data_IF_373538850391
#
_entry.id   IF_373538850391
#
_cell.length_a   1.000
_cell.length_b   1.000
_cell.length_c   1.000
_cell.angle_alpha   90.00
_cell.angle_beta   90.00
_cell.angle_gamma   90.00
#
_symmetry.space_group_name_H-M   'P 1'
#
loop_
_entity.id
_entity.type
_entity.pdbx_description
1 polymer ?
#
# COMPACT_ATOMS: atom_id res chain seq x y z
N UNK A 1 4.56 16.52 4.08
CA UNK A 1 4.13 16.08 5.56
C UNK A 1 5.40 15.27 6.35
N UNK A 2 5.22 15.32 7.92
CA UNK A 2 6.10 14.94 8.91
C UNK A 2 5.68 13.70 9.54
N UNK A 3 3.92 13.37 10.08
CA UNK A 3 3.62 13.00 11.27
C UNK A 3 3.08 11.56 10.42
N UNK A 4 2.74 10.89 11.54
CA UNK A 4 2.01 9.62 11.21
C UNK A 4 1.08 9.11 10.11
N UNK A 5 0.17 10.40 10.19
CA UNK A 5 -0.66 10.31 8.95
C UNK A 5 -1.23 11.46 8.91
N UNK A 6 -2.30 11.70 7.65
CA UNK A 6 -2.72 12.71 7.21
C UNK A 6 -3.66 12.17 6.32
N UNK A 7 -4.76 13.40 6.26
CA UNK A 7 -6.17 13.33 5.19
C UNK A 7 -5.47 13.60 4.01
N UNK A 8 -5.71 12.87 2.92
CA UNK A 8 -5.08 13.29 1.55
C UNK A 8 -6.51 13.22 0.75
N UNK A 9 -6.53 13.85 -0.69
CA UNK A 9 -7.45 13.64 -1.37
C UNK A 9 -6.78 13.28 -2.84
N UNK A 10 -7.50 11.92 -2.88
CA UNK A 10 -7.05 10.63 -3.91
C UNK A 10 -8.42 11.00 -5.18
N UNK A 11 -8.38 11.42 -6.49
CA UNK A 11 -9.34 11.50 -7.43
C UNK A 11 -10.58 11.79 -6.77
N UNK A 12 -10.61 12.86 -5.70
CA UNK A 12 -11.35 13.60 -5.07
C UNK A 12 -12.50 12.63 -3.81
N UNK A 13 -12.03 11.40 -4.01
CA UNK A 13 -12.22 10.89 -2.52
C UNK A 13 -11.06 11.18 -0.99
N UNK A 14 -11.66 11.61 0.09
CA UNK A 14 -9.99 11.67 1.32
C UNK A 14 -10.71 10.27 1.73
N UNK A 15 -9.02 10.23 1.55
CA UNK A 15 -8.04 9.24 2.73
C UNK A 15 -7.30 9.54 3.59
N UNK A 16 -7.46 8.77 4.81
CA UNK A 16 -6.14 8.61 6.20
C UNK A 16 -5.38 8.04 5.02
N UNK A 17 -4.28 9.13 5.11
CA UNK A 17 -2.71 8.20 4.58
C UNK A 17 -2.00 8.10 5.84
N UNK A 18 -1.50 6.46 5.58
CA UNK A 18 -0.51 6.37 6.95
C UNK A 18 1.13 6.19 6.27
N UNK A 19 2.09 7.25 6.84
CA UNK A 19 2.98 7.75 6.62
C UNK A 19 4.15 6.70 6.91
N UNK A 20 4.22 5.39 6.52
CA UNK A 20 5.38 4.87 6.91
C UNK A 20 6.77 4.89 7.42
N UNK A 21 7.33 5.89 6.34
CA UNK A 21 8.23 6.76 6.67
C UNK A 21 8.56 7.62 8.06
N UNK A 22 7.87 7.58 8.55
CA UNK A 22 7.39 8.55 10.42
C UNK A 22 7.76 7.60 11.28
N UNK A 23 8.98 7.55 12.14
CA UNK A 23 9.84 6.86 12.81
C UNK A 23 9.11 6.46 14.14
N UNK A 24 7.87 7.43 13.97
CA UNK A 24 7.07 7.18 15.55
C UNK A 24 5.69 6.26 15.04
N UNK A 25 6.22 5.19 14.28
CA UNK A 25 5.40 4.34 14.11
C UNK A 25 6.46 3.01 14.59
N UNK A 26 6.47 3.12 16.09
CA UNK A 26 6.66 2.18 16.72
C UNK A 26 5.98 0.88 17.61
N UNK A 27 4.78 0.61 17.28
CA UNK A 27 4.25 -0.53 17.34
C UNK A 27 4.74 -1.62 16.54
N UNK A 28 5.09 -2.45 17.76
CA UNK A 28 5.49 -4.14 17.11
C UNK A 28 4.50 -4.67 15.90
N UNK A 29 6.03 -4.98 14.88
CA UNK A 29 5.50 -5.84 14.03
C UNK A 29 6.41 -7.01 13.69
N UNK A 30 6.36 -7.90 14.57
CA UNK A 30 7.73 -8.79 14.73
C UNK A 30 7.68 -10.40 14.38
N UNK A 31 8.35 -10.47 14.01
CA UNK A 31 8.86 -11.65 13.08
C UNK A 31 10.21 -12.25 13.87
N UNK A 32 10.25 -13.61 14.43
CA UNK A 32 11.02 -13.91 14.93
C UNK A 32 12.12 -13.26 15.71
N UNK A 33 11.40 -12.72 16.79
CA UNK A 33 12.20 -11.64 17.69
C UNK A 33 12.91 -10.49 16.67
N UNK A 34 12.96 -10.09 15.73
CA UNK A 34 13.30 -9.37 15.05
C UNK A 34 13.77 -7.58 15.27
N UNK A 35 12.87 -7.50 16.17
CA UNK A 35 12.74 -6.12 16.61
C UNK A 35 11.66 -4.97 15.18
N UNK A 36 11.01 -6.06 14.65
CA UNK A 36 10.90 -5.01 13.58
C UNK A 36 9.35 -4.05 14.02
N UNK A 37 9.02 -2.82 13.23
CA UNK A 37 8.25 -2.31 13.91
C UNK A 37 7.31 -2.00 12.44
N UNK A 38 6.16 -1.21 12.62
CA UNK A 38 5.15 -1.00 11.46
C UNK A 38 5.96 0.46 10.72
N UNK A 39 7.05 1.24 11.20
CA UNK A 39 7.69 2.21 10.60
C UNK A 39 8.75 1.25 9.92
N UNK A 40 9.42 -0.10 9.76
CA UNK A 40 10.40 -0.56 8.76
C UNK A 40 9.97 -1.96 7.80
N UNK A 41 8.64 -2.61 8.66
CA UNK A 41 7.99 -3.48 8.15
C UNK A 41 6.42 -3.52 7.89
N UNK A 42 5.51 -2.28 8.06
CA UNK A 42 4.79 -2.13 7.97
C UNK A 42 3.69 -1.87 6.50
N UNK A 43 4.57 -1.71 5.33
CA UNK A 43 3.98 -1.45 4.22
C UNK A 43 2.32 -2.19 3.47
N UNK A 44 2.62 -3.39 3.88
CA UNK A 44 1.41 -4.36 4.03
C UNK A 44 0.12 -3.91 4.52
N UNK A 45 0.71 -3.81 5.96
CA UNK A 45 -0.34 -3.35 7.05
C UNK A 45 -1.21 -2.37 6.50
N UNK A 46 -0.48 -1.39 6.17
CA UNK A 46 -0.73 0.23 5.81
C UNK A 46 -1.73 -0.31 4.33
N UNK A 47 -0.90 -0.66 3.47
CA UNK A 47 -1.62 -0.62 2.12
C UNK A 47 -3.11 -1.67 2.26
N UNK A 48 -3.23 -2.33 3.70
CA UNK A 48 -4.21 -3.05 4.00
C UNK A 48 -5.69 -2.16 4.25
N UNK A 49 -5.07 -1.15 5.35
CA UNK A 49 -6.18 -0.40 5.40
C UNK A 49 -6.14 1.02 4.65
N UNK A 50 -5.42 1.30 3.67
CA UNK A 50 -5.68 1.71 2.48
C UNK A 50 -7.10 1.69 1.51
N UNK A 51 -6.55 0.54 1.12
CA UNK A 51 -7.78 -0.13 0.31
C UNK A 51 -9.15 -0.71 1.22
N UNK A 52 -9.14 -1.11 2.24
CA UNK A 52 -10.35 -0.69 2.92
C UNK A 52 -10.70 0.20 3.30
N UNK A 53 -10.21 1.28 3.30
CA UNK A 53 -10.65 2.70 3.77
C UNK A 53 -11.44 3.22 2.01
N UNK A 54 -10.61 2.70 1.25
CA UNK A 54 -10.95 3.31 -0.04
C UNK A 54 -12.60 2.41 -0.54
N UNK A 55 -12.37 1.16 -0.21
CA UNK A 55 -13.79 0.40 -0.02
C UNK A 55 -14.74 0.72 1.11
N UNK A 56 -14.76 0.90 2.05
CA UNK A 56 -16.12 1.43 2.63
C UNK A 56 -16.06 2.45 3.54
N UNK A 57 -15.25 3.36 2.91
CA UNK A 57 -15.10 4.85 3.55
C UNK A 57 -14.58 4.96 5.11
N UNK A 58 -14.25 4.15 5.49
CA UNK A 58 -14.00 3.73 7.06
C UNK A 58 -12.66 3.98 7.40
N UNK A 59 -11.94 4.89 8.14
CA UNK A 59 -10.38 4.45 8.77
C UNK A 59 -10.07 3.58 9.48
N UNK A 60 -9.26 2.99 9.03
CA UNK A 60 -8.73 1.37 9.83
C UNK A 60 -7.46 1.81 10.98
N UNK A 61 -7.06 0.98 11.65
CA UNK A 61 -6.16 0.81 12.58
C UNK A 61 -5.19 0.20 11.93
N UNK A 62 -3.83 0.53 11.97
CA UNK A 62 -2.87 -0.38 11.37
C UNK A 62 -2.51 -1.43 12.50
N UNK A 63 -2.23 -0.37 13.54
CA UNK A 63 -1.50 -1.38 14.89
C UNK A 63 -2.65 -2.62 15.09
N UNK A 64 -4.06 -2.27 15.32
CA UNK A 64 -4.99 -3.68 15.49
C UNK A 64 -4.82 -4.81 14.36
N UNK A 65 -4.11 -4.16 13.07
CA UNK A 65 -3.99 -5.49 11.41
C UNK A 65 -3.14 -5.68 11.86
N UNK A 66 -2.29 -4.69 12.32
CA UNK A 66 -0.77 -5.80 12.83
C UNK A 66 -0.69 -6.95 13.66
N UNK A 67 -1.73 -6.51 14.68
CA UNK A 67 -1.84 -7.13 16.22
C UNK A 67 -2.49 -9.38 15.17
N UNK A 68 -3.42 -8.19 14.83
CA UNK A 68 -4.14 -9.33 14.07
C UNK A 68 -3.35 -10.18 13.24
N UNK A 69 -2.40 -9.70 12.03
CA UNK A 69 -1.53 -10.22 11.54
C UNK A 69 -0.46 -11.22 12.24
N UNK A 70 0.47 -10.68 13.33
CA UNK A 70 1.15 -11.43 13.85
C UNK A 70 0.43 -12.63 15.10
N UNK A 71 -0.88 -12.63 15.37
CA UNK A 71 -1.60 -13.63 16.42
C UNK A 71 -2.12 -14.75 15.50
N UNK A 72 -2.68 -14.09 14.18
CA UNK A 72 -3.51 -15.57 13.31
C UNK A 72 -3.09 -15.78 11.81
N UNK A 73 -1.52 -15.09 11.65
CA UNK A 73 -0.92 -15.59 10.33
C UNK A 73 -0.95 -14.05 9.63
N UNK A 74 -0.27 -13.45 8.87
CA UNK A 74 -0.16 -12.43 7.54
C UNK A 74 1.14 -11.81 7.85
N UNK A 75 1.81 -12.20 9.22
CA UNK A 75 3.42 -11.40 9.31
C UNK A 75 4.21 -12.58 8.72
N UNK A 76 5.09 -12.27 7.41
CA UNK A 76 6.08 -13.04 7.10
C UNK A 76 7.73 -12.73 7.24
N UNK A 77 9.09 -13.08 6.70
CA UNK A 77 9.70 -12.33 7.04
C UNK A 77 10.42 -11.00 7.25
N UNK A 78 10.28 -10.50 5.79
CA UNK A 78 10.67 -8.88 5.24
C UNK A 78 9.22 -8.09 5.97
N UNK A 79 8.31 -8.99 5.81
CA UNK A 79 7.23 -8.09 6.42
C UNK A 79 5.71 -8.56 6.50
N UNK A 80 4.52 -8.48 5.30
CA UNK A 80 3.59 -9.36 5.05
C UNK A 80 3.08 -9.73 4.31
N UNK A 81 3.48 -11.41 4.87
CA UNK A 81 2.69 -12.28 3.87
C UNK A 81 1.25 -12.06 3.66
N UNK A 82 1.11 -11.60 1.98
CA UNK A 82 0.20 -10.98 1.75
C UNK A 82 -1.17 -12.18 1.17
N UNK A 83 -0.73 -13.20 0.85
CA UNK A 83 -1.81 -14.26 0.92
C UNK A 83 -2.41 -14.91 1.77
N UNK A 84 -1.39 -14.71 2.76
CA UNK A 84 -1.77 -15.71 4.36
C UNK A 84 -2.34 -14.67 4.85
N UNK A 85 -2.22 -13.23 4.78
CA UNK A 85 -2.72 -12.62 5.95
C UNK A 85 -4.68 -12.50 5.15
N UNK A 86 -4.26 -12.09 3.82
CA UNK A 86 -5.96 -12.23 2.89
C UNK A 86 -6.50 -13.71 3.38
N UNK A 87 -5.94 -14.69 3.16
CA UNK A 87 -6.63 -15.85 3.85
C UNK A 87 -7.04 -16.18 4.97
N UNK A 88 -6.51 -15.51 6.12
CA UNK A 88 -6.84 -15.44 7.56
C UNK A 88 -8.02 -14.28 7.89
N UNK A 89 -7.53 -12.92 6.94
CA UNK A 89 -8.72 -12.42 7.20
C UNK A 89 -10.40 -12.72 6.90
N UNK A 90 -10.06 -13.26 5.87
CA UNK A 90 -11.36 -13.90 5.18
C UNK A 90 -11.99 -15.65 6.35
N UNK A 91 -11.09 -16.31 6.22
CA UNK A 91 -11.26 -17.12 7.50
C UNK A 91 -12.14 -16.67 8.59
N UNK A 92 -11.49 -15.42 9.53
CA UNK A 92 -12.09 -14.81 10.19
C UNK A 92 -12.75 -14.01 10.25
N UNK A 93 -13.61 -14.05 8.91
CA UNK A 93 -14.72 -12.91 8.77
C UNK A 93 -14.47 -11.58 8.76
N UNK A 94 -13.05 -11.06 8.53
CA UNK A 94 -12.55 -9.39 8.90
C UNK A 94 -12.43 -9.17 7.48
N UNK A 95 -12.98 -9.75 6.20
CA UNK A 95 -12.67 -9.80 4.93
C UNK A 95 -13.82 -8.51 4.57
N UNK A 96 -14.88 -9.15 4.79
CA UNK A 96 -16.26 -8.65 4.56
C UNK A 96 -16.66 -7.15 5.79
N UNK A 97 -16.36 -7.30 7.01
CA UNK A 97 -15.92 -6.01 7.69
C UNK A 97 -15.21 -4.81 7.36
N UNK A 98 -13.93 -5.44 6.29
CA UNK A 98 -13.06 -4.25 5.21
C UNK A 98 -13.81 -3.72 4.02
N UNK A 99 -14.77 -4.43 3.99
CA UNK A 99 -15.60 -4.61 2.77
C UNK A 99 -15.30 -5.51 1.47
N UNK A 100 -14.65 -6.42 1.16
CA UNK A 100 -13.97 -7.23 0.37
C UNK A 100 -13.93 -9.07 0.19
N UNK A 101 -13.79 -9.49 -0.39
CA UNK A 101 -14.15 -10.79 -0.40
C UNK A 101 -12.89 -11.01 -1.24
N UNK A 102 -11.88 -12.28 -1.02
CA UNK A 102 -10.52 -12.95 -1.29
C UNK A 102 -11.07 -14.25 -2.17
N UNK A 103 -10.40 -14.27 -3.26
CA UNK A 103 -11.00 -15.67 -3.92
C UNK A 103 -9.86 -16.58 -4.00
N UNK A 104 -8.28 -16.14 -3.39
CA UNK A 104 -7.37 -17.15 -3.56
C UNK A 104 -6.35 -16.91 -5.34
N UNK A 105 -6.82 -15.49 -5.89
CA UNK A 105 -6.44 -15.69 -7.11
C UNK A 105 -5.43 -14.59 -7.01
N UNK A 106 -4.46 -14.66 -6.19
CA UNK A 106 -3.25 -13.34 -6.50
C UNK A 106 -2.10 -14.75 -6.77
N UNK A 107 -1.45 -13.42 -7.24
CA UNK A 107 0.07 -13.89 -7.75
C UNK A 107 0.19 -14.30 -9.03
N UNK A 108 -0.85 -14.41 -9.94
CA UNK A 108 -0.59 -15.23 -11.29
C UNK A 108 -0.12 -14.17 -12.13
N UNK A 109 0.02 -13.01 -11.49
CA UNK A 109 0.57 -11.66 -12.17
C UNK A 109 -0.16 -11.29 -13.86
N UNK A 110 -1.04 -11.88 -14.04
CA UNK A 110 -2.19 -11.48 -15.42
C UNK A 110 -2.29 -10.17 -15.16
N UNK A 111 -1.39 -9.25 -16.02
CA UNK A 111 -1.55 -7.52 -15.58
C UNK A 111 -2.58 -6.84 -16.51
N UNK A 112 -3.24 -7.93 -17.48
CA UNK A 112 -4.40 -7.75 -18.58
C UNK A 112 -5.86 -7.25 -17.21
N UNK A 113 -5.39 -8.92 -16.25
CA UNK A 113 -6.98 -8.81 -15.78
C UNK A 113 -6.88 -7.88 -14.44
N UNK A 114 -5.92 -7.56 -13.99
CA UNK A 114 -5.25 -6.81 -12.74
C UNK A 114 -6.03 -4.93 -13.38
N UNK A 115 -5.40 -4.80 -15.17
CA UNK A 115 -6.22 -3.57 -15.46
C UNK A 115 -7.88 -3.39 -15.66
N UNK A 116 -7.92 -4.37 -15.95
CA UNK A 116 -9.33 -4.41 -16.00
C UNK A 116 -10.18 -4.36 -14.80
N UNK A 117 -10.08 -5.06 -13.79
CA UNK A 117 -10.46 -5.51 -12.60
C UNK A 117 -10.55 -4.29 -11.82
N UNK A 118 -9.76 -3.58 -12.27
CA UNK A 118 -9.62 -2.37 -11.26
C UNK A 118 -10.02 -0.86 -12.52
N UNK A 119 -9.97 -1.36 -13.53
CA UNK A 119 -10.74 -0.10 -14.42
C UNK A 119 -12.64 -0.26 -14.22
N UNK A 120 -12.62 -1.18 -14.35
CA UNK A 120 -14.26 -2.06 -13.73
C UNK A 120 -14.85 -1.48 -12.27
N UNK A 121 -13.86 -1.02 -11.58
CA UNK A 121 -14.39 -0.71 -10.11
C UNK A 121 -15.03 -2.18 -9.58
N UNK A 122 -14.40 -2.96 -9.99
CA UNK A 122 -14.56 -4.26 -9.20
C UNK A 122 -13.91 -4.60 -8.02
N UNK A 123 -12.98 -3.89 -7.43
CA UNK A 123 -12.21 -3.76 -5.94
C UNK A 123 -11.22 -3.33 -6.11
N UNK A 124 -10.45 -3.68 -5.57
CA UNK A 124 -8.59 -2.78 -4.96
C UNK A 124 -7.89 -4.10 -4.99
N UNK A 125 -6.35 -3.53 -5.58
CA UNK A 125 -5.22 -4.93 -5.27
C UNK A 125 -4.29 -4.10 -4.37
N UNK A 126 -3.79 -4.96 -3.77
CA UNK A 126 -1.93 -5.08 -3.01
C UNK A 126 -1.23 -5.69 -3.78
N UNK A 127 0.05 -4.82 -4.57
CA UNK A 127 0.44 -5.50 -5.18
C UNK A 127 1.95 -4.78 -4.50
N UNK A 128 3.54 -5.37 -5.29
CA UNK A 128 4.48 -4.73 -5.40
C UNK A 128 4.43 -3.84 -6.39
N UNK A 129 5.11 -2.41 -6.54
CA UNK A 129 5.29 -1.98 -7.66
C UNK A 129 7.15 -2.18 -7.80
N UNK A 130 7.87 -3.17 -6.83
CA UNK A 130 9.31 -3.62 -6.87
C UNK A 130 9.16 -4.71 -5.76
N UNK A 131 10.59 -5.72 -5.99
CA UNK A 131 10.54 -6.50 -4.76
C UNK A 131 10.97 -5.88 -3.43
N UNK A 132 9.74 -6.67 -2.62
CA UNK A 132 9.80 -5.93 -0.55
C UNK A 132 9.16 -4.57 -0.85
N UNK A 133 8.20 -4.17 -1.44
CA UNK A 133 7.13 -3.04 -0.86
C UNK A 133 6.41 -3.28 -1.38
N UNK A 134 5.04 -3.36 -0.79
CA UNK A 134 3.51 -3.70 -0.71
C UNK A 134 3.14 -2.68 -0.80
N UNK A 135 2.35 -1.68 -2.00
CA UNK A 135 1.40 -0.81 -2.18
C UNK A 135 0.01 -1.17 -2.10
N UNK A 136 -0.79 0.10 -2.24
CA UNK A 136 -2.34 -0.39 -2.61
C UNK A 136 -2.21 0.41 -3.83
N UNK A 137 -3.20 -0.22 -4.91
CA UNK A 137 -3.74 0.49 -6.08
C UNK A 137 -5.41 0.03 -6.30
N UNK A 138 -5.45 1.56 -6.36
CA UNK A 138 -7.21 1.86 -6.34
C UNK A 138 -8.23 1.86 -7.26
N UNK A 139 -7.81 1.97 -8.41
CA UNK A 139 -8.14 2.18 -9.81
C UNK A 139 -7.40 2.35 -10.82
N UNK A 140 -7.68 2.08 -11.99
CA UNK A 140 -6.96 2.46 -13.44
C UNK A 140 -7.65 3.15 -14.56
N UNK A 141 -7.25 3.62 -15.44
CA UNK A 141 -7.39 4.74 -16.25
C UNK A 141 -6.81 4.50 -17.64
N UNK A 142 -7.38 4.98 -18.56
CA UNK A 142 -6.97 5.11 -19.85
C UNK A 142 -6.46 6.42 -20.20
N UNK A 143 -5.25 7.22 -20.54
CA UNK A 143 -4.82 8.60 -20.53
C UNK A 143 -4.28 8.37 -21.66
N UNK A 144 -4.47 9.50 -23.00
CA UNK A 144 -3.67 9.64 -24.22
C UNK A 144 -3.09 8.21 -24.83
N UNK A 145 -3.65 7.21 -24.59
CA UNK A 145 -3.79 5.60 -25.45
C UNK A 145 -3.01 5.18 -24.43
N UNK A 146 -2.21 5.51 -23.38
CA UNK A 146 -1.46 5.16 -22.11
C UNK A 146 -2.74 3.75 -21.08
N UNK A 147 -2.07 2.67 -20.63
CA UNK A 147 -2.91 2.03 -19.38
C UNK A 147 -2.30 2.60 -18.02
N UNK A 148 -3.06 2.91 -17.11
CA UNK A 148 -1.97 3.34 -15.93
C UNK A 148 -2.93 3.19 -14.73
N UNK A 149 -2.30 3.12 -13.91
CA UNK A 149 -3.06 2.19 -12.30
C UNK A 149 -2.83 3.49 -11.44
N UNK A 150 -3.38 3.85 -10.57
CA UNK A 150 -3.59 4.52 -9.27
C UNK A 150 -3.02 3.62 -8.06
N UNK A 151 -1.61 4.20 -7.93
CA UNK A 151 -1.09 3.81 -6.81
C UNK A 151 -1.22 4.50 -5.17
N UNK A 152 -1.27 3.89 -4.23
CA UNK A 152 -1.08 4.31 -3.02
C UNK A 152 -0.02 3.96 -2.00
N UNK A 153 1.23 4.37 -1.77
CA UNK A 153 2.50 4.50 -1.08
C UNK A 153 2.86 4.81 0.06
N UNK A 154 2.54 3.80 1.35
CA UNK A 154 2.90 4.07 2.46
C UNK A 154 3.92 4.51 2.85
N UNK A 155 5.40 4.22 2.10
CA UNK A 155 6.18 4.52 2.22
C UNK A 155 6.77 6.11 0.75
N UNK A 156 5.70 6.21 0.07
CA UNK A 156 5.86 7.29 -0.89
C UNK A 156 7.29 6.57 -1.92
N UNK A 157 7.68 6.35 -2.57
CA UNK A 157 8.44 5.55 -3.37
C UNK A 157 8.59 5.96 -4.71
N UNK A 158 7.84 7.12 -5.06
CA UNK A 158 8.09 8.04 -6.57
C UNK A 158 8.08 8.19 -7.41
N UNK A 159 9.50 8.93 -6.06
CA UNK A 159 11.09 9.57 -6.28
C UNK A 159 11.74 8.66 -6.56
N UNK A 160 11.79 7.83 -6.15
CA UNK A 160 12.79 6.26 -5.88
C UNK A 160 13.54 5.66 -7.54
N UNK A 161 14.70 5.33 -7.67
CA UNK A 161 15.18 5.46 -9.27
C UNK A 161 14.22 4.01 -9.62
N UNK A 162 13.70 2.69 -8.77
CA UNK A 162 12.86 1.87 -9.24
C UNK A 162 11.69 2.53 -9.49
N UNK A 163 11.21 3.27 -8.93
CA UNK A 163 9.51 3.30 -9.43
C UNK A 163 9.60 4.66 -10.17
N UNK A 164 10.07 5.65 -10.60
CA UNK A 164 10.52 7.31 -11.09
C UNK A 164 10.07 7.19 -11.82
N UNK A 165 10.78 6.49 -12.87
CA UNK A 165 10.24 6.10 -14.58
C UNK A 165 8.83 5.58 -15.12
N UNK A 166 8.15 4.90 -14.09
CA UNK A 166 7.24 4.51 -14.35
C UNK A 166 5.81 5.34 -13.60
N UNK A 167 6.47 6.11 -13.03
CA UNK A 167 5.70 7.16 -12.59
C UNK A 167 4.70 7.86 -13.81
N UNK A 168 3.66 8.24 -13.82
CA UNK A 168 2.96 8.87 -15.26
C UNK A 168 2.87 10.37 -14.74
N UNK A 169 1.73 10.20 -13.72
CA UNK A 169 1.23 11.53 -13.11
C UNK A 169 1.08 11.30 -11.47
N UNK A 170 1.42 12.41 -10.57
CA UNK A 170 1.67 12.60 -9.58
C UNK A 170 -0.02 13.38 -8.98
N UNK A 171 -0.08 12.85 -7.78
CA UNK A 171 -2.06 13.78 -7.00
C UNK A 171 -1.26 14.42 -6.14
N UNK A 172 -1.80 15.95 -6.42
CA UNK A 172 -1.32 16.98 -6.03
C UNK A 172 -1.74 16.66 -4.56
N UNK A 173 -0.93 17.51 -3.53
CA UNK A 173 -1.42 17.92 -1.98
C UNK A 173 -1.18 16.10 -1.29
N UNK A 174 -0.55 15.37 -1.88
CA UNK A 174 -0.04 14.09 -1.59
C UNK A 174 1.21 14.11 -1.56
N UNK A 175 1.88 15.53 -1.08
CA UNK A 175 4.03 15.47 -0.78
C UNK A 175 4.03 14.72 0.45
N UNK A 176 5.17 14.15 0.53
CA UNK A 176 5.38 13.57 1.75
C UNK A 176 7.18 13.67 1.61
N UNK A 177 7.59 15.01 2.71
CA UNK A 177 8.67 15.58 3.20
C UNK A 177 9.75 14.12 3.91
N UNK A 178 10.74 14.18 3.49
CA UNK A 178 11.39 13.02 4.34
C UNK A 178 13.02 13.26 4.35
N UNK A 179 13.78 13.16 5.44
CA UNK A 179 14.93 13.77 5.78
C UNK A 179 15.67 12.42 4.80
N UNK A 180 17.13 13.15 4.12
CA UNK A 180 17.80 12.38 3.15
C UNK A 180 19.11 12.69 4.40
N UNK A 181 19.54 10.87 5.04
CA UNK A 181 20.38 11.08 6.10
C UNK A 181 21.97 10.32 5.20
N UNK A 182 22.69 10.67 5.34
CA UNK A 182 24.20 10.13 4.62
C UNK A 182 24.48 9.03 5.76
N UNK A 183 25.90 8.31 5.51
CA UNK A 183 25.91 6.70 5.93
C UNK A 183 26.29 6.71 7.57
N UNK A 184 26.47 8.12 7.90
CA UNK A 184 26.42 7.76 9.21
C UNK A 184 25.16 8.40 10.40
N UNK A 185 23.81 8.31 9.77
CA UNK A 185 22.94 9.07 9.94
C UNK A 185 22.76 10.35 10.15
N UNK A 186 23.63 11.23 9.78
CA UNK A 186 23.37 13.18 10.06
C UNK A 186 22.34 13.06 8.64
N UNK A 187 21.07 13.88 9.08
CA UNK A 187 19.99 14.77 8.46
C UNK A 187 20.84 16.05 7.03
N UNK A 188 21.32 15.72 5.81
CA UNK A 188 22.28 16.59 5.38
C UNK A 188 21.07 16.85 4.17
N UNK A 189 19.97 16.49 4.25
CA UNK A 189 18.78 17.45 3.50
C UNK A 189 17.43 16.99 3.13
N UNK A 190 16.55 17.12 2.73
CA UNK A 190 15.13 16.59 2.72
C UNK A 190 15.03 16.22 1.31
N UNK A 191 13.99 15.53 1.07
CA UNK A 191 13.53 15.40 -0.78
C UNK A 191 12.00 15.07 -0.54
N UNK A 192 11.45 15.42 -1.45
CA UNK A 192 9.83 15.54 -1.24
C UNK A 192 9.50 14.05 -2.64
N UNK A 193 8.26 13.44 -2.25
CA UNK A 193 7.49 12.51 -3.38
C UNK A 193 6.47 12.35 -2.62
N UNK A 194 5.74 11.45 -3.41
CA UNK A 194 4.07 11.73 -3.36
C UNK A 194 3.41 10.52 -3.17
N UNK A 195 2.99 10.38 -1.91
CA UNK A 195 2.04 9.10 -1.86
C UNK A 195 0.87 8.67 -2.51
N UNK A 196 0.45 9.32 -3.51
CA UNK A 196 -0.67 8.75 -4.18
C UNK A 196 0.24 9.34 -5.70
N UNK A 197 0.27 8.61 -6.97
CA UNK A 197 0.80 8.52 -8.11
C UNK A 197 -0.01 7.65 -9.14
N UNK A 198 -0.20 7.76 -10.25
CA UNK A 198 -0.26 7.09 -11.61
C UNK A 198 0.85 6.38 -11.55
N UNK A 199 1.13 5.16 -12.47
CA UNK A 199 1.76 5.11 -12.71
C UNK A 199 1.77 3.73 -13.84
N UNK A 200 2.54 3.41 -15.03
CA UNK A 200 2.28 2.47 -15.88
C UNK A 200 1.89 1.24 -15.78
N UNK A 201 0.50 0.85 -16.30
CA UNK A 201 -0.08 -0.37 -15.65
C UNK A 201 0.80 -1.82 -15.99
N UNK A 202 1.89 -1.92 -16.87
CA UNK A 202 3.11 -2.44 -16.63
C UNK A 202 3.96 -2.71 -15.39
N UNK A 203 3.65 -1.78 -14.29
CA UNK A 203 4.95 -1.89 -13.13
C UNK A 203 4.83 -2.62 -12.53
N UNK A 204 2.56 -2.54 -11.72
CA UNK A 204 2.49 -3.86 -10.58
C UNK A 204 2.97 -5.08 -11.18
N UNK A 205 3.55 -5.96 -10.10
CA UNK A 205 4.03 -7.26 -10.03
C UNK A 205 3.30 -8.05 -8.39
N UNK A 206 3.71 -9.13 -8.40
CA UNK A 206 2.85 -9.80 -7.24
C UNK A 206 1.40 -9.12 -6.61
N UNK A 207 0.59 -9.28 -7.26
CA UNK A 207 -0.56 -8.92 -6.46
C UNK A 207 -1.65 -8.99 -6.46
N UNK A 208 -2.61 -9.66 -5.07
CA UNK A 208 -4.02 -9.84 -4.74
C UNK A 208 -5.12 -9.12 -5.37
N UNK A 209 -6.24 -9.81 -5.70
CA UNK A 209 -7.65 -8.93 -5.87
C UNK A 209 -8.13 -8.75 -4.75
N UNK A 210 -8.54 -7.73 -3.90
CA UNK A 210 -9.96 -7.43 -2.84
C UNK A 210 -10.92 -7.35 -3.64
N UNK A 211 -12.07 -8.41 -3.94
CA UNK A 211 -13.08 -7.82 -4.81
C UNK A 211 -13.77 -7.29 -4.20
N UNK A 212 -14.47 -6.32 -4.04
CA UNK A 212 -15.58 -5.37 -3.33
C UNK A 212 -17.37 -6.16 -2.98
N UNK A 213 -17.50 -6.10 -2.03
CA UNK A 213 -18.59 -7.13 -2.09
C UNK A 213 -20.11 -5.72 -2.14
#
# INVERSE_FOLDING_TARGET
>A
MTGKSKIITVEGVEITYFNQRCKDWTHPYEWQHNGSTLSNAGCGIFSLCHCAQWLTGKVQSPEAWADFACTYGGRGDDGTDRPELLHTLMVHGKAQELGFRYEEDGLRNDKEALFDFLLKGEGVAMCNLRVGHIVALLGARVKDGHREILAVDSYSESASEKVRDAVTEVIPGTEVVYPVKNTQGLIVGENIAYAAFWVDADLPMDFNFLHRI
#
